data_IF_856165787874
#
_entry.id   IF_856165787874
#
_cell.length_a   1.000
_cell.length_b   1.000
_cell.length_c   1.000
_cell.angle_alpha   90.00
_cell.angle_beta   90.00
_cell.angle_gamma   90.00
#
_symmetry.space_group_name_H-M   'P 1'
#
loop_
_entity.id
_entity.type
_entity.pdbx_description
1 polymer ?
#
# COMPACT_ATOMS: atom_id res chain seq x y z
N UNK A 1 3.01 -8.92 15.75
CA UNK A 1 2.74 -8.50 14.48
C UNK A 1 4.46 -8.37 13.71
N UNK A 2 4.85 -9.53 13.33
CA UNK A 2 6.70 -9.21 12.74
C UNK A 2 5.81 -8.27 11.13
N UNK A 3 7.39 -7.32 11.01
CA UNK A 3 6.72 -7.11 9.43
C UNK A 3 8.26 -7.63 8.89
N UNK A 4 7.90 -7.74 7.24
CA UNK A 4 8.68 -8.31 6.24
C UNK A 4 8.43 -7.83 5.12
N UNK A 5 9.28 -7.20 4.65
CA UNK A 5 9.95 -6.45 3.04
C UNK A 5 10.14 -7.60 2.21
N UNK A 6 9.71 -7.86 0.91
CA UNK A 6 10.12 -8.47 0.09
C UNK A 6 11.13 -7.74 -0.62
N UNK A 7 12.25 -8.17 -1.53
CA UNK A 7 12.94 -7.36 -2.16
C UNK A 7 12.88 -6.20 -3.01
N UNK A 8 11.59 -6.52 -3.58
CA UNK A 8 10.86 -4.87 -4.15
C UNK A 8 10.31 -3.99 -3.70
N UNK A 9 9.55 -4.63 -2.55
CA UNK A 9 9.65 -3.23 -1.41
C UNK A 9 10.70 -2.63 -1.06
N UNK A 10 11.57 -3.46 -0.47
CA UNK A 10 12.61 -2.77 0.62
C UNK A 10 13.23 -1.55 -0.91
N UNK A 11 13.39 -1.96 -1.87
CA UNK A 11 13.74 -1.30 -3.42
C UNK A 11 13.25 0.28 -3.47
N UNK A 12 11.92 -0.22 -3.76
CA UNK A 12 10.80 1.18 -3.68
C UNK A 12 10.84 1.64 -2.45
N UNK A 13 11.16 1.63 -1.18
CA UNK A 13 11.27 2.65 0.09
C UNK A 13 12.57 2.84 -0.04
N UNK A 14 13.95 2.30 -0.59
CA UNK A 14 15.20 2.88 -0.58
C UNK A 14 14.82 3.85 -1.58
N UNK A 15 14.74 3.79 -2.79
CA UNK A 15 14.52 4.73 -4.18
C UNK A 15 13.59 6.07 -3.80
N UNK A 16 12.83 6.19 -3.06
CA UNK A 16 11.74 6.95 -2.95
C UNK A 16 11.97 7.73 -1.12
N UNK A 17 12.80 7.41 -0.57
CA UNK A 17 13.38 7.81 0.98
C UNK A 17 12.07 7.54 1.79
N UNK A 18 11.24 6.69 1.68
CA UNK A 18 10.00 6.01 2.44
C UNK A 18 10.42 5.34 3.51
N UNK A 19 10.07 5.55 4.83
CA UNK A 19 10.38 5.21 6.06
C UNK A 19 9.58 3.62 6.00
N UNK A 20 9.90 2.85 6.83
CA UNK A 20 9.31 1.43 7.48
C UNK A 20 8.47 2.09 8.24
N UNK A 21 8.46 3.01 8.94
CA UNK A 21 7.70 3.52 10.30
C UNK A 21 6.46 4.09 9.41
N UNK A 22 5.93 4.79 8.19
CA UNK A 22 5.59 5.53 7.49
C UNK A 22 4.46 4.16 6.86
N UNK A 23 4.98 3.35 5.83
CA UNK A 23 4.52 1.98 5.41
C UNK A 23 3.58 1.56 6.81
N UNK A 24 4.33 1.20 7.60
CA UNK A 24 3.66 0.27 8.91
C UNK A 24 2.26 1.15 9.26
N UNK A 25 2.39 2.58 9.46
CA UNK A 25 1.21 3.46 9.72
C UNK A 25 -0.14 2.81 9.11
N UNK A 26 0.74 3.44 7.56
CA UNK A 26 -0.26 3.58 6.78
C UNK A 26 -1.40 2.10 6.34
N UNK A 27 -0.64 0.80 6.91
CA UNK A 27 -1.45 -0.51 6.78
C UNK A 27 -1.68 -0.99 7.96
N UNK A 28 -1.58 -0.12 9.50
CA UNK A 28 -2.18 -0.18 10.54
C UNK A 28 -3.08 0.33 10.94
N UNK A 29 -3.15 1.73 10.02
CA UNK A 29 -4.73 2.56 9.94
C UNK A 29 -4.45 3.35 8.23
N UNK A 30 -5.19 2.23 7.76
CA UNK A 30 -5.78 3.07 6.22
C UNK A 30 -6.98 3.97 5.94
N UNK A 31 -6.16 4.96 5.65
CA UNK A 31 -7.48 5.66 4.93
C UNK A 31 -8.15 5.17 4.25
N UNK A 32 -7.76 3.85 3.19
CA UNK A 32 -9.03 3.09 2.23
C UNK A 32 -7.97 1.97 2.34
N UNK A 33 -9.10 0.92 2.41
CA UNK A 33 -9.06 -0.30 2.30
C UNK A 33 -9.37 -1.15 1.36
N UNK A 34 -8.32 -1.82 0.57
CA UNK A 34 -9.13 -3.41 -0.86
C UNK A 34 -8.48 -4.21 -0.74
N UNK A 35 -9.04 -5.43 -1.50
CA UNK A 35 -8.48 -6.43 -2.02
C UNK A 35 -8.21 -6.28 -3.37
N UNK A 36 -7.23 -6.86 -3.45
CA UNK A 36 -6.50 -7.05 -5.18
C UNK A 36 -7.37 -8.41 -5.80
N UNK A 37 -8.15 -8.47 -6.31
CA UNK A 37 -8.69 -9.89 -7.18
C UNK A 37 -7.88 -10.75 -8.23
N UNK A 38 -6.94 -9.51 -8.59
CA UNK A 38 -5.58 -10.26 -9.69
C UNK A 38 -4.60 -10.82 -8.88
N UNK A 39 -4.35 -10.07 -8.01
CA UNK A 39 -2.80 -10.76 -6.97
C UNK A 39 -3.29 -11.40 -6.01
N UNK A 40 -4.30 -11.42 -5.46
CA UNK A 40 -4.90 -11.23 -4.19
C UNK A 40 -4.44 -11.06 -2.61
N UNK A 41 -3.68 -10.00 -2.76
CA UNK A 41 -2.76 -9.00 -1.61
C UNK A 41 -4.11 -7.85 -1.15
N UNK A 42 -3.91 -7.98 0.08
CA UNK A 42 -4.37 -6.04 0.38
C UNK A 42 -3.98 -5.00 0.48
N UNK A 43 -4.89 -4.43 -0.10
CA UNK A 43 -3.90 -3.22 -0.56
C UNK A 43 -4.66 -2.04 0.66
N UNK A 44 -3.49 -0.87 1.14
CA UNK A 44 -3.87 -0.35 2.23
C UNK A 44 -3.53 1.24 1.05
N UNK A 45 -4.25 2.36 1.45
CA UNK A 45 -4.23 3.37 1.26
C UNK A 45 -4.35 4.00 2.31
N UNK A 46 -2.83 5.58 1.89
CA UNK A 46 -2.83 6.46 3.41
C UNK A 46 -2.26 7.56 2.47
N UNK A 47 -2.16 8.28 3.43
CA UNK A 47 -1.30 9.75 3.34
C UNK A 47 0.07 9.28 3.78
N UNK A 48 1.11 10.06 2.86
CA UNK A 48 2.65 10.88 3.34
C UNK A 48 2.88 11.38 4.59
N UNK A 49 3.79 11.15 5.35
CA UNK A 49 4.30 12.28 6.13
C UNK A 49 4.37 13.35 5.15
N UNK A 50 5.07 13.37 4.23
CA UNK A 50 5.41 14.53 3.09
C UNK A 50 4.14 14.75 2.74
N UNK A 51 3.53 15.89 2.82
CA UNK A 51 1.94 16.92 2.36
C UNK A 51 1.65 17.04 1.06
N UNK A 52 0.16 16.70 1.00
CA UNK A 52 -0.36 16.34 -0.60
C UNK A 52 0.35 14.88 -0.87
N UNK A 53 1.06 13.97 -0.49
CA UNK A 53 1.61 12.77 -0.82
C UNK A 53 0.61 11.09 -0.82
N UNK A 54 0.54 10.23 -0.78
CA UNK A 54 0.18 9.30 -0.38
C UNK A 54 0.72 8.10 -0.89
N UNK A 55 0.80 6.89 0.11
CA UNK A 55 0.99 5.25 -0.45
C UNK A 55 -0.02 4.59 -0.70
N UNK A 56 0.31 3.81 -1.83
CA UNK A 56 -0.63 2.53 -2.19
C UNK A 56 0.54 1.18 -1.89
N UNK A 57 -0.22 0.71 -0.74
CA UNK A 57 0.75 -0.41 -0.54
C UNK A 57 0.06 -2.12 -0.66
N UNK A 58 0.38 -2.82 -1.46
CA UNK A 58 -0.10 -4.08 -1.38
C UNK A 58 0.45 -5.33 -0.20
N UNK A 59 0.06 -5.70 0.34
CA UNK A 59 0.85 -6.56 0.97
C UNK A 59 0.00 -7.70 1.54
N UNK A 60 0.20 -8.49 2.51
CA UNK A 60 -0.37 -10.28 3.13
C UNK A 60 -0.19 -9.59 4.52
N UNK A 61 -1.30 -10.39 5.09
CA UNK A 61 -1.36 -10.24 6.35
C UNK A 61 -1.85 -11.99 7.04
N UNK A 62 -1.07 -12.10 8.11
CA UNK A 62 -1.09 -13.51 8.46
C UNK A 62 -1.28 -13.32 10.25
N UNK A 63 -1.42 -14.04 10.87
CA UNK A 63 -1.64 -14.01 12.54
C UNK A 63 -0.70 -13.09 12.99
N UNK A 64 0.71 -13.23 12.49
CA UNK A 64 1.58 -12.61 13.21
C UNK A 64 2.78 -11.90 12.60
N UNK A 65 2.00 -11.92 11.15
CA UNK A 65 3.08 -11.73 10.04
C UNK A 65 2.26 -10.39 9.35
N UNK A 66 3.03 -9.23 9.12
CA UNK A 66 2.29 -8.31 7.93
C UNK A 66 3.99 -8.60 6.59
N UNK A 67 3.46 -8.80 5.74
CA UNK A 67 4.43 -9.18 4.37
C UNK A 67 4.42 -8.09 3.39
N UNK A 68 5.28 -6.66 3.06
CA UNK A 68 5.19 -5.62 2.49
C UNK A 68 5.50 -6.86 0.61
N UNK A 69 4.70 -6.68 0.12
CA UNK A 69 4.70 -6.51 -1.29
C UNK A 69 5.41 -5.34 -2.30
N UNK A 70 4.73 -4.47 -2.28
CA UNK A 70 4.71 -3.38 -2.63
C UNK A 70 4.60 -1.92 -2.52
N UNK A 71 5.31 -0.77 -2.59
CA UNK A 71 4.80 0.61 -2.14
C UNK A 71 5.26 0.99 -3.48
N UNK A 72 3.80 2.21 -3.57
CA UNK A 72 3.90 2.95 -4.71
C UNK A 72 3.46 4.70 -3.66
N UNK A 73 4.23 5.12 -4.13
CA UNK A 73 4.01 7.03 -3.67
C UNK A 73 3.41 7.66 -4.80
N UNK A 74 2.51 8.53 -5.01
CA UNK A 74 1.70 9.71 -5.54
C UNK A 74 1.26 11.12 -4.67
N UNK A 75 1.22 11.73 -5.59
CA UNK A 75 0.81 12.71 -5.44
C UNK A 75 -0.49 13.28 -6.18
N UNK A 76 -0.77 13.28 -7.19
CA UNK A 76 -1.54 13.62 -8.50
C UNK A 76 -3.05 13.03 -8.91
N UNK A 77 -2.33 11.81 -9.16
CA UNK A 77 -2.96 10.11 -9.55
C UNK A 77 -4.04 9.22 -8.95
N UNK A 78 -3.40 9.79 -7.05
CA UNK A 78 -4.32 8.79 -6.45
C UNK A 78 -5.91 8.27 -6.68
N UNK A 79 -7.01 9.16 -7.28
CA UNK A 79 -8.18 9.25 -6.92
C UNK A 79 -8.41 8.40 -8.35
N UNK A 80 -7.15 8.87 -9.63
CA UNK A 80 -7.70 8.26 -10.75
C UNK A 80 -7.11 6.36 -11.33
N UNK A 81 -6.13 6.45 -10.10
CA UNK A 81 -5.45 4.84 -10.01
C UNK A 81 -6.44 4.09 -9.34
N UNK A 82 -7.41 4.60 -8.09
CA UNK A 82 -8.88 3.48 -7.37
C UNK A 82 -9.59 3.67 -8.61
N UNK A 83 -10.01 4.71 -9.02
CA UNK A 83 -11.25 4.87 -9.88
C UNK A 83 -11.20 3.05 -11.39
N UNK A 84 -9.44 3.73 -11.51
CA UNK A 84 -9.61 2.76 -12.87
C UNK A 84 -9.43 1.16 -11.92
N UNK A 85 -9.20 0.49 -10.76
CA UNK A 85 -8.76 -0.47 -10.43
C UNK A 85 -10.23 -0.88 -10.00
N UNK A 86 -11.27 0.16 -9.40
CA UNK A 86 -12.20 -0.12 -8.79
C UNK A 86 -13.59 -0.36 -10.01
N UNK A 87 -13.27 0.35 -11.37
CA UNK A 87 -13.98 0.11 -12.50
C UNK A 87 -13.83 -1.12 -13.47
N UNK A 88 -12.70 -1.40 -13.03
CA UNK A 88 -12.00 -2.62 -14.09
C UNK A 88 -12.48 -3.98 -12.77
N UNK A 89 -13.51 -3.75 -11.86
CA UNK A 89 -13.22 -4.83 -10.90
C UNK A 89 -12.02 -5.80 -10.27
N UNK A 90 -10.88 -4.87 -10.43
CA UNK A 90 -9.52 -5.61 -10.34
C UNK A 90 -9.56 -5.63 -8.45
N UNK A 91 -9.99 -4.03 -8.01
CA UNK A 91 -9.95 -3.99 -6.62
C UNK A 91 -11.47 -4.04 -5.82
N UNK A 92 -11.72 -4.24 -4.61
CA UNK A 92 -13.03 -4.57 -4.36
C UNK A 92 -12.67 -3.99 -2.62
N UNK A 93 -13.53 -3.03 -2.67
CA UNK A 93 -13.06 -1.89 -0.80
C UNK A 93 -13.91 -2.37 0.30
N UNK A 94 -12.90 -2.64 1.25
CA UNK A 94 -13.04 -3.89 2.04
C UNK A 94 -12.78 -2.68 3.39
#
# INVERSE_FOLDING_TARGET
METALTEHARMRLEERGISLDEVIHVVKSPARKFYDLKTSHLVAVGPRDTEGQWLIIAYEESEDKIEIVTVIATSKSLDKIIQNRLSSRRWIEI
#
